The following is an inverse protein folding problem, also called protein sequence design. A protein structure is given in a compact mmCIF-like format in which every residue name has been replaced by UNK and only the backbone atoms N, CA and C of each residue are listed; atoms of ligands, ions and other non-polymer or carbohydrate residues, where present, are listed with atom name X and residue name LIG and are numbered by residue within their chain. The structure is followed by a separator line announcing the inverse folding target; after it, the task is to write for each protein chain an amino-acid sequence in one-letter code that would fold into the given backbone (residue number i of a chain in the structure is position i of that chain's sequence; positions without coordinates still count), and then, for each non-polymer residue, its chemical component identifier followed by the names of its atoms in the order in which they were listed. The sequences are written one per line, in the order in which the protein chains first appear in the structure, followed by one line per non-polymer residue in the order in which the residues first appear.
data_IF_723491154969
#
_entry.id   IF_723491154969
#
_cell.length_a   1.000
_cell.length_b   1.000
_cell.length_c   1.000
_cell.angle_alpha   90.00
_cell.angle_beta   90.00
_cell.angle_gamma   90.00
#
_symmetry.space_group_name_H-M   'P 1'
#
loop_
_entity.id
_entity.type
_entity.pdbx_description
1 polymer ?
#
# COMPACT_ATOMS: atom_id res chain seq x y z
N UNK A 1 21.96 -3.74 9.38
CA UNK A 1 21.04 -4.83 9.21
C UNK A 1 20.21 -4.37 9.78
N UNK A 2 18.57 -4.88 9.49
CA UNK A 2 17.48 -4.57 9.80
C UNK A 2 17.08 -5.39 10.87
N UNK A 3 16.19 -4.56 11.52
CA UNK A 3 15.72 -5.71 13.38
C UNK A 3 14.76 -5.98 12.99
N UNK A 4 13.53 -5.32 12.51
CA UNK A 4 12.21 -6.10 11.91
C UNK A 4 11.87 -6.14 10.16
N UNK A 5 11.15 -6.91 10.33
CA UNK A 5 11.08 -6.93 8.88
C UNK A 5 9.68 -5.64 8.79
N UNK A 6 9.80 -5.90 7.77
CA UNK A 6 8.78 -4.59 7.28
C UNK A 6 8.07 -4.98 5.77
N UNK A 7 6.71 -4.25 5.68
CA UNK A 7 5.57 -4.53 4.61
C UNK A 7 5.70 -2.51 4.00
N UNK A 8 6.42 -2.96 3.01
CA UNK A 8 6.37 -1.62 2.84
C UNK A 8 5.38 -1.24 1.35
N UNK A 9 4.30 -0.36 1.16
CA UNK A 9 3.14 -0.06 0.48
C UNK A 9 3.54 0.74 -0.66
N UNK A 10 3.22 0.68 -1.75
CA UNK A 10 4.05 1.19 -3.11
C UNK A 10 3.25 2.25 -3.92
N UNK A 11 1.58 2.38 -3.13
CA UNK A 11 1.14 3.55 -3.27
C UNK A 11 2.23 4.85 -3.41
N UNK A 12 1.27 6.27 -3.88
CA UNK A 12 1.84 7.38 -3.92
C UNK A 12 1.83 8.08 -2.71
N UNK A 13 0.64 8.00 -1.59
CA UNK A 13 0.60 8.05 -0.42
C UNK A 13 1.70 7.61 0.30
N UNK A 14 2.86 6.11 -0.11
CA UNK A 14 3.26 5.83 0.74
C UNK A 14 4.72 6.87 0.50
N UNK A 15 4.87 7.35 -0.32
CA UNK A 15 6.16 8.06 -0.47
C UNK A 15 6.16 9.47 0.51
N UNK A 16 4.38 9.84 0.70
CA UNK A 16 4.46 10.92 1.51
C UNK A 16 4.18 10.57 2.98
N UNK A 17 4.03 9.22 3.47
CA UNK A 17 4.01 8.82 4.65
C UNK A 17 4.68 7.34 4.81
N UNK A 18 5.96 7.75 4.96
CA UNK A 18 6.82 6.25 4.47
C UNK A 18 7.00 5.43 6.00
N UNK A 19 6.73 4.42 5.94
CA UNK A 19 6.51 3.04 7.28
C UNK A 19 7.88 3.43 7.57
N UNK A 20 8.15 2.91 8.97
CA UNK A 20 9.83 3.60 9.84
C UNK A 20 10.07 2.26 10.33
N UNK A 21 11.34 2.06 9.82
CA UNK A 21 12.17 0.08 10.50
C UNK A 21 13.19 1.09 11.27
N UNK A 22 13.64 -0.43 11.73
CA UNK A 22 15.00 -0.10 12.48
C UNK A 22 16.17 -0.62 12.00
N UNK A 23 17.15 -0.06 11.45
CA UNK A 23 18.46 -0.18 11.42
C UNK A 23 19.34 -0.64 12.35
N UNK A 24 19.93 -2.16 12.54
CA UNK A 24 21.04 -2.14 13.87
C UNK A 24 22.21 -2.05 12.99
N UNK A 25 23.68 -0.87 13.23
CA UNK A 25 24.69 -1.13 13.08
C UNK A 25 25.81 -2.31 12.85
N UNK A 26 26.11 -2.94 12.46
CA UNK A 26 27.10 -4.06 12.61
C UNK A 26 28.16 -3.80 12.36
N UNK A 27 28.80 -3.10 11.62
CA UNK A 27 30.44 -2.55 11.22
C UNK A 27 30.84 -1.29 11.92
N UNK A 28 31.97 -1.03 11.73
CA UNK A 28 32.39 0.33 11.58
C UNK A 28 32.32 1.18 10.41
N UNK A 29 31.90 2.26 10.53
CA UNK A 29 32.07 3.15 9.65
C UNK A 29 32.69 3.87 8.78
N UNK A 30 32.22 3.52 7.56
CA UNK A 30 33.93 3.80 6.23
C UNK A 30 33.63 5.27 6.48
N UNK A 31 34.67 5.80 6.93
CA UNK A 31 34.65 7.74 6.51
C UNK A 31 35.58 7.72 5.29
N UNK A 32 35.63 8.96 4.60
CA UNK A 32 36.53 9.45 3.34
C UNK A 32 37.85 9.01 3.99
N UNK A 33 39.23 9.08 3.03
CA UNK A 33 40.28 8.70 3.50
C UNK A 33 40.39 7.57 4.57
N UNK A 34 39.84 6.30 4.47
CA UNK A 34 39.81 5.37 5.24
C UNK A 34 39.93 5.32 6.53
N UNK A 35 39.39 6.35 7.13
CA UNK A 35 39.24 6.64 8.70
C UNK A 35 38.05 5.87 8.76
N UNK A 36 38.19 5.36 10.28
CA UNK A 36 37.40 4.39 11.13
C UNK A 36 36.57 5.09 12.44
N UNK A 37 35.12 5.05 12.10
CA UNK A 37 34.60 4.97 13.07
C UNK A 37 33.93 3.58 14.17
N UNK A 38 34.09 3.58 15.05
CA UNK A 38 33.34 2.69 16.05
C UNK A 38 32.15 2.68 16.38
N UNK A 39 30.98 3.06 15.01
CA UNK A 39 29.59 2.70 15.19
C UNK A 39 28.81 1.49 15.57
N UNK A 40 29.39 0.36 16.30
CA UNK A 40 28.54 -0.64 16.52
C UNK A 40 27.93 -0.87 17.41
N UNK A 41 26.59 -1.39 16.72
CA UNK A 41 25.53 -0.89 17.72
C UNK A 41 24.49 -0.51 18.00
N UNK A 42 24.62 1.07 17.14
CA UNK A 42 23.94 2.38 17.52
C UNK A 42 22.76 1.80 16.76
N UNK A 43 21.89 2.39 16.60
CA UNK A 43 20.65 2.06 15.42
C UNK A 43 20.09 3.56 14.52
N UNK A 44 19.48 2.85 13.86
CA UNK A 44 19.62 4.19 12.90
C UNK A 44 17.88 4.01 12.14
N UNK A 45 17.25 4.64 12.52
CA UNK A 45 15.41 5.32 12.14
C UNK A 45 15.70 5.41 10.95
N UNK A 46 14.68 4.67 9.85
CA UNK A 46 14.54 5.01 8.52
C UNK A 46 13.31 4.63 8.18
N UNK A 47 12.86 6.26 7.49
CA UNK A 47 11.35 6.19 6.73
C UNK A 47 11.04 5.12 5.30
N UNK A 48 10.47 4.31 4.91
CA UNK A 48 11.05 3.52 3.86
C UNK A 48 9.52 3.35 2.94
N UNK A 49 9.44 3.75 1.30
CA UNK A 49 8.76 3.08 0.55
C UNK A 49 8.55 1.80 -0.38
N UNK A 50 7.63 1.36 -0.34
CA UNK A 50 7.90 0.10 -1.84
C UNK A 50 7.69 0.82 -3.20
N UNK A 51 8.45 0.17 -4.00
CA UNK A 51 8.36 0.53 -5.49
C UNK A 51 8.23 -0.24 -5.93
N UNK A 52 6.92 -0.85 -7.29
CA UNK A 52 6.49 -2.18 -7.56
C UNK A 52 7.53 -2.25 -9.12
N UNK A 53 7.87 -1.07 -9.34
CA UNK A 53 8.57 -1.59 -11.21
C UNK A 53 9.80 -2.03 -10.65
N UNK A 54 10.53 -1.52 -9.78
CA UNK A 54 11.81 -2.24 -9.33
C UNK A 54 11.83 -3.37 -7.87
N UNK A 55 10.54 -3.59 -8.00
CA UNK A 55 10.39 -4.46 -6.57
C UNK A 55 12.08 -4.51 -5.28
N UNK A 56 11.30 -3.26 -5.02
CA UNK A 56 12.71 -2.85 -3.69
C UNK A 56 11.84 -1.91 -3.06
N UNK A 57 12.37 -1.96 -1.87
CA UNK A 57 12.03 -0.94 -0.78
C UNK A 57 12.84 0.53 -0.79
N UNK A 58 12.56 1.09 -0.98
CA UNK A 58 13.29 2.56 -0.75
C UNK A 58 13.46 2.78 0.86
N UNK A 59 14.43 2.85 1.45
CA UNK A 59 15.18 3.07 2.64
C UNK A 59 15.73 4.76 2.91
N UNK A 60 15.28 5.79 3.32
CA UNK A 60 15.50 6.80 3.90
C UNK A 60 15.74 7.21 5.40
N UNK A 61 17.25 8.00 5.95
CA UNK A 61 17.33 8.25 6.75
C UNK A 61 16.99 9.28 7.78
N UNK A 62 16.14 8.76 9.14
CA UNK A 62 16.01 9.75 9.90
C UNK A 62 16.41 10.11 10.83
N UNK A 63 16.86 9.39 11.87
CA UNK A 63 17.50 9.67 13.38
C UNK A 63 18.45 8.68 13.26
N UNK A 64 19.42 8.88 13.49
CA UNK A 64 20.90 8.29 14.36
C UNK A 64 20.65 8.23 15.54
N UNK A 65 20.66 6.75 16.59
CA UNK A 65 21.00 6.74 17.57
C UNK A 65 22.00 6.09 18.20
N UNK A 66 22.55 6.63 18.88
CA UNK A 66 24.19 5.98 19.59
C UNK A 66 24.32 6.26 21.20
N UNK A 67 25.03 5.28 21.83
CA UNK A 67 25.40 5.07 22.90
C UNK A 67 26.96 5.21 23.19
N UNK A 68 27.17 5.96 23.58
CA UNK A 68 28.94 5.99 23.49
C UNK A 68 29.37 5.37 24.46
N UNK A 69 31.02 4.42 24.99
CA UNK A 69 31.30 4.56 26.17
C UNK A 69 31.63 4.94 27.19
N UNK A 70 31.06 5.92 27.12
CA UNK A 70 31.60 6.97 28.11
C UNK A 70 30.12 7.91 28.82
N UNK A 71 28.99 7.24 28.08
CA UNK A 71 27.74 7.43 28.47
C UNK A 71 26.85 8.17 28.09
N UNK A 72 27.88 8.91 26.84
CA UNK A 72 27.14 10.06 25.86
C UNK A 72 26.00 9.47 24.91
N UNK A 73 25.43 10.30 24.94
CA UNK A 73 24.01 9.72 24.27
C UNK A 73 24.16 10.89 22.86
N UNK A 74 24.19 10.17 21.92
CA UNK A 74 24.12 11.13 20.57
C UNK A 74 22.85 10.86 19.48
N UNK A 75 21.90 11.66 19.38
CA UNK A 75 20.74 11.59 18.98
C UNK A 75 21.07 12.71 18.06
N UNK A 76 21.04 12.32 16.47
CA UNK A 76 21.17 13.28 15.39
C UNK A 76 20.29 13.15 13.92
N UNK A 77 19.68 13.84 13.48
CA UNK A 77 19.20 13.44 11.89
C UNK A 77 20.04 13.32 10.98
N UNK A 78 19.86 12.14 10.30
CA UNK A 78 20.69 11.90 9.51
C UNK A 78 20.21 11.65 8.06
N UNK A 79 21.05 12.23 6.96
CA UNK A 79 20.73 12.22 5.34
C UNK A 79 20.96 11.21 4.55
N UNK A 80 20.33 9.95 4.32
CA UNK A 80 20.78 9.08 3.22
C UNK A 80 20.12 8.28 3.22
N UNK A 81 20.41 7.12 2.35
CA UNK A 81 19.62 5.97 1.79
C UNK A 81 20.19 4.57 2.09
N UNK A 82 19.98 3.59 1.84
CA UNK A 82 19.95 2.55 1.66
C UNK A 82 20.21 1.65 0.60
N UNK A 83 21.30 0.74 0.28
CA UNK A 83 21.89 -0.13 -0.85
C UNK A 83 21.31 -1.43 -0.56
N UNK A 84 20.73 -2.08 -1.24
CA UNK A 84 20.72 -3.49 -1.43
C UNK A 84 21.81 -4.32 -1.03
N UNK A 85 22.15 -5.96 -0.96
CA UNK A 85 23.30 -6.48 -0.99
C UNK A 85 23.51 -6.76 -1.89
N UNK A 86 22.80 -6.37 -3.54
CA UNK A 86 23.11 -6.81 -4.48
C UNK A 86 23.65 -4.90 -5.12
N UNK A 87 23.87 -4.43 -4.28
CA UNK A 87 24.96 -3.27 -4.84
C UNK A 87 23.64 -1.78 -5.30
N UNK A 88 22.59 -1.99 -5.62
CA UNK A 88 21.68 -1.19 -5.60
C UNK A 88 21.14 0.18 -5.05
N UNK A 89 20.33 0.72 -5.15
CA UNK A 89 19.44 1.82 -4.09
C UNK A 89 18.62 0.92 -3.68
N UNK A 90 18.10 0.96 -2.66
CA UNK A 90 16.41 0.25 -2.15
C UNK A 90 17.05 -0.95 -1.95
N UNK A 91 16.57 -1.85 -0.97
CA UNK A 91 16.81 -3.65 -0.46
C UNK A 91 15.52 -4.22 -1.37
N UNK A 92 16.10 -4.68 -2.52
CA UNK A 92 15.35 -6.02 -2.66
C UNK A 92 13.99 -6.53 -2.08
N UNK A 93 12.88 -6.60 -2.33
CA UNK A 93 11.73 -7.32 -1.46
C UNK A 93 10.54 -8.29 -2.50
N UNK A 94 10.37 -8.60 -1.46
CA UNK A 94 9.17 -10.13 -2.42
C UNK A 94 7.80 -9.27 -2.70
N UNK A 95 7.09 -8.99 -3.47
CA UNK A 95 5.75 -8.48 -3.87
C UNK A 95 5.33 -9.26 -3.88
N UNK A 96 3.99 -8.51 -2.14
CA UNK A 96 3.01 -9.39 -2.11
C UNK A 96 1.61 -8.28 -2.17
N UNK A 97 0.73 -9.22 -3.66
CA UNK A 97 -0.39 -8.44 -3.53
C UNK A 97 -1.56 -8.98 -3.19
N UNK A 98 -2.02 -8.14 -2.34
CA UNK A 98 -3.27 -8.56 -1.57
C UNK A 98 -5.14 -8.33 -2.37
N UNK A 99 -4.49 -7.91 -3.95
CA UNK A 99 -5.38 -7.53 -5.10
C UNK A 99 -6.04 -8.61 -6.00
N UNK A 100 -5.26 -9.86 -5.95
CA UNK A 100 -5.89 -11.14 -6.70
C UNK A 100 -6.91 -11.23 -6.43
N UNK A 101 -7.43 -11.87 -4.84
CA UNK A 101 -8.73 -12.14 -4.30
C UNK A 101 -10.08 -11.15 -4.46
N UNK A 102 -9.51 -10.20 -4.18
CA UNK A 102 -11.20 -9.10 -4.56
C UNK A 102 -10.85 -8.77 -6.05
N UNK A 103 -10.33 -9.15 -6.63
CA UNK A 103 -9.83 -8.35 -8.66
C UNK A 103 -10.67 -9.46 -8.86
N UNK A 104 -10.14 -10.53 -8.98
CA UNK A 104 -11.18 -12.13 -8.80
C UNK A 104 -12.54 -11.74 -8.90
N UNK A 105 -13.36 -11.33 -7.95
CA UNK A 105 -14.23 -11.62 -6.95
C UNK A 105 -15.03 -10.29 -7.44
N UNK A 106 -14.49 -9.39 -7.85
CA UNK A 106 -14.87 -8.06 -8.65
C UNK A 106 -14.87 -8.17 -9.95
N UNK A 107 -14.30 -8.96 -10.85
CA UNK A 107 -14.44 -9.66 -12.29
C UNK A 107 -15.50 -10.78 -11.50
N UNK A 108 -15.83 -11.74 -11.20
CA UNK A 108 -16.77 -12.38 -10.82
C UNK A 108 -18.26 -11.76 -10.82
N UNK A 109 -18.46 -11.35 -10.47
CA UNK A 109 -19.62 -10.02 -9.89
C UNK A 109 -19.79 -9.30 -11.10
N UNK A 110 -18.87 -9.00 -11.67
CA UNK A 110 -18.98 -7.68 -12.81
C UNK A 110 -19.28 -8.88 -14.31
N UNK A 111 -19.04 -10.07 -14.21
CA UNK A 111 -19.33 -10.94 -15.29
C UNK A 111 -20.94 -11.63 -15.09
N UNK A 112 -21.72 -11.96 -13.60
CA UNK A 112 -22.35 -11.95 -13.39
C UNK A 112 -23.84 -10.43 -13.65
N UNK A 113 -23.06 -9.39 -13.47
CA UNK A 113 -23.76 -8.28 -14.06
C UNK A 113 -24.13 -8.26 -15.70
N UNK A 114 -22.77 -8.47 -16.25
CA UNK A 114 -23.08 -8.61 -17.79
C UNK A 114 -24.02 -9.63 -18.40
N UNK A 115 -24.40 -10.51 -17.47
CA UNK A 115 -25.08 -11.88 -18.10
C UNK A 115 -26.69 -11.04 -17.35
N UNK A 116 -26.57 -10.18 -16.26
CA UNK A 116 -28.30 -9.94 -16.53
C UNK A 116 -29.25 -8.48 -17.33
N UNK A 117 -28.20 -8.01 -18.15
CA UNK A 117 -28.81 -7.30 -19.32
C UNK A 117 -28.93 -7.80 -20.38
N UNK A 118 -28.76 -9.06 -20.43
CA UNK A 118 -28.99 -9.89 -21.75
C UNK A 118 -30.44 -10.59 -21.71
N UNK A 119 -31.19 -10.75 -20.50
CA UNK A 119 -32.20 -11.42 -20.40
C UNK A 119 -33.08 -10.54 -20.34
N UNK A 120 -33.07 -8.93 -20.37
CA UNK A 120 -33.76 -7.97 -20.89
C UNK A 120 -34.33 -7.84 -21.90
N UNK A 121 -33.73 -8.37 -22.88
CA UNK A 121 -34.40 -8.71 -24.60
C UNK A 121 -34.69 -9.88 -25.04
N UNK A 122 -36.31 -10.49 -24.00
CA UNK A 122 -37.22 -10.74 -24.43
C UNK A 122 -38.20 -10.27 -25.01
N UNK A 123 -39.47 -9.73 -26.31
CA UNK A 123 -39.49 -8.71 -27.02
C UNK A 123 -40.88 -10.13 -26.20
N UNK A 124 -41.87 -9.13 -25.62
CA UNK A 124 -43.61 -10.01 -25.09
C UNK A 124 -44.33 -9.53 -26.18
N UNK A 125 -44.73 -10.59 -26.47
CA UNK A 125 -45.58 -11.15 -27.53
C UNK A 125 -46.96 -10.47 -27.31
N UNK A 126 -47.84 -9.70 -27.86
CA UNK A 126 -49.13 -9.06 -27.36
C UNK A 126 -50.12 -9.99 -27.65
N UNK A 127 -50.63 -10.39 -26.16
CA UNK A 127 -51.82 -11.50 -26.55
C UNK A 127 -53.20 -10.42 -26.00
N UNK A 128 -53.53 -10.34 -26.78
CA UNK A 128 -55.17 -9.80 -27.14
C UNK A 128 -56.60 -10.54 -26.70
N UNK A 129 -56.98 -10.85 -25.38
CA UNK A 129 -58.04 -11.46 -24.66
C UNK A 129 -58.91 -10.63 -23.66
N UNK A 130 -59.90 -10.12 -24.24
CA UNK A 130 -61.42 -10.20 -23.71
C UNK A 130 -61.89 -10.04 -22.15
N UNK A 131 -62.99 -9.20 -22.13
CA UNK A 131 -63.63 -9.20 -20.80
C UNK A 131 -64.10 -9.72 -20.08
N UNK A 132 -64.30 -9.48 -18.29
CA UNK A 132 -64.12 -10.39 -17.10
C UNK A 132 -63.87 -9.32 -16.16
N UNK A 133 -64.76 -8.70 -15.51
CA UNK A 133 -64.86 -8.46 -13.86
C UNK A 133 -64.06 -8.98 -13.06
N UNK A 134 -62.78 -9.57 -13.11
CA UNK A 134 -62.36 -9.81 -11.48
C UNK A 134 -61.38 -8.69 -10.95
N UNK A 135 -61.46 -8.50 -9.82
CA UNK A 135 -60.47 -7.02 -9.10
C UNK A 135 -59.36 -8.27 -8.63
N UNK A 136 -58.48 -7.99 -9.77
CA UNK A 136 -57.09 -8.24 -9.39
C UNK A 136 -56.52 -7.44 -8.62
N UNK A 137 -55.71 -7.39 -7.46
CA UNK A 137 -55.08 -6.35 -7.06
C UNK A 137 -53.67 -6.04 -7.80
N UNK A 138 -53.33 -5.25 -7.98
CA UNK A 138 -53.01 -4.48 -9.07
C UNK A 138 -51.28 -4.58 -8.43
N UNK A 139 -50.67 -5.91 -8.60
CA UNK A 139 -49.62 -6.19 -8.04
C UNK A 139 -48.40 -5.03 -8.50
N UNK A 140 -48.21 -4.20 -8.28
CA UNK A 140 -46.65 -3.21 -8.43
C UNK A 140 -45.60 -3.57 -8.79
N UNK A 141 -45.58 -5.16 -9.31
CA UNK A 141 -44.73 -5.66 -10.28
C UNK A 141 -45.57 -5.79 -11.62
N UNK A 142 -45.47 -4.41 -11.83
CA UNK A 142 -46.07 -4.19 -13.96
C UNK A 142 -44.76 -3.91 -14.54
N UNK A 143 -44.22 -4.78 -15.33
CA UNK A 143 -42.95 -4.36 -15.92
C UNK A 143 -42.68 -2.88 -16.57
N UNK A 144 -43.82 -2.30 -16.34
CA UNK A 144 -43.55 -0.39 -16.57
C UNK A 144 -43.12 -0.13 -15.17
N UNK A 145 -43.01 -0.75 -13.83
CA UNK A 145 -42.56 -0.44 -12.91
C UNK A 145 -40.91 -0.86 -12.66
N UNK A 146 -40.94 -1.96 -13.77
CA UNK A 146 -39.29 -2.35 -13.40
C UNK A 146 -38.54 -1.43 -14.74
N UNK A 147 -39.12 -0.87 -15.96
CA UNK A 147 -38.70 -0.32 -16.93
C UNK A 147 -38.51 1.37 -16.02
N UNK A 148 -39.75 1.71 -14.99
CA UNK A 148 -38.88 2.78 -14.55
C UNK A 148 -37.97 2.91 -13.71
N UNK A 149 -38.05 1.95 -12.54
CA UNK A 149 -36.77 1.97 -11.99
C UNK A 149 -35.35 1.63 -13.19
N UNK A 150 -35.63 1.23 -14.20
CA UNK A 150 -34.51 1.11 -14.85
C UNK A 150 -33.81 2.31 -15.84
N UNK A 151 -34.57 3.60 -15.60
CA UNK A 151 -34.51 4.91 -16.61
C UNK A 151 -34.23 6.03 -15.44
N UNK A 152 -34.50 5.86 -13.89
CA UNK A 152 -34.64 6.61 -13.44
C UNK A 152 -32.81 6.86 -11.78
N UNK A 153 -32.79 5.45 -12.03
CA UNK A 153 -32.05 5.09 -10.86
C UNK A 153 -31.13 4.16 -10.71
N UNK A 154 -30.60 3.23 -11.57
CA UNK A 154 -29.82 1.93 -11.27
C UNK A 154 -28.04 3.07 -11.83
N UNK A 155 -27.89 4.18 -12.98
CA UNK A 155 -26.91 4.24 -13.05
C UNK A 155 -25.97 4.91 -11.73
N UNK A 156 -26.99 6.04 -11.24
CA UNK A 156 -25.98 6.77 -9.70
C UNK A 156 -25.88 5.47 -8.29
N UNK A 157 -27.14 5.06 -8.33
CA UNK A 157 -26.83 3.69 -7.56
C UNK A 157 -25.67 2.33 -7.89
N UNK A 158 -25.23 2.14 -9.27
CA UNK A 158 -24.00 1.47 -9.51
C UNK A 158 -22.50 1.94 -9.57
N UNK A 159 -22.94 3.29 -9.85
CA UNK A 159 -21.61 4.36 -10.17
C UNK A 159 -21.42 4.50 -8.59
N UNK A 160 -22.19 4.79 -7.53
CA UNK A 160 -21.63 4.97 -6.42
C UNK A 160 -20.94 3.35 -5.92
N UNK A 161 -21.28 1.94 -5.61
CA UNK A 161 -21.10 1.06 -5.34
C UNK A 161 -19.78 0.90 -6.14
N UNK A 162 -19.36 1.16 -7.70
CA UNK A 162 -18.33 0.91 -8.43
C UNK A 162 -17.32 2.09 -8.13
N UNK A 163 -17.42 2.99 -7.35
CA UNK A 163 -16.98 4.19 -7.11
C UNK A 163 -16.24 3.77 -5.36
N UNK A 164 -17.40 2.75 -4.71
CA UNK A 164 -16.88 2.78 -2.87
C UNK A 164 -16.00 1.53 -3.10
N UNK A 165 -16.21 0.42 -4.33
CA UNK A 165 -15.48 -0.87 -4.47
C UNK A 165 -14.25 -0.85 -5.00
N UNK A 166 -13.96 1.15 -5.89
CA UNK A 166 -12.68 1.35 -6.74
C UNK A 166 -12.11 1.69 -5.08
N UNK A 167 -12.44 2.68 -4.58
CA UNK A 167 -11.88 3.28 -3.27
C UNK A 167 -10.91 2.66 -2.53
N UNK A 168 -12.24 1.05 -2.46
CA UNK A 168 -11.46 0.39 -1.56
C UNK A 168 -10.78 -0.73 -1.69
N UNK A 169 -10.72 -0.96 -3.31
CA UNK A 169 -9.38 -1.21 -4.08
C UNK A 169 -8.10 -0.50 -4.33
N UNK A 170 -8.20 0.72 -4.18
CA UNK A 170 -7.69 1.73 -3.77
C UNK A 170 -6.33 1.59 -2.90
N UNK A 171 -7.21 1.33 -1.57
CA UNK A 171 -6.59 0.77 -0.35
C UNK A 171 -5.83 0.12 0.01
N UNK A 172 -5.98 -1.42 -0.98
CA UNK A 172 -5.34 -2.05 -1.52
C UNK A 172 -4.23 -2.12 -2.14
N UNK A 173 -3.27 -1.50 -1.91
CA UNK A 173 -1.83 -1.15 -2.61
C UNK A 173 -1.01 -2.48 -2.30
N UNK A 174 -0.53 -2.84 -3.11
CA UNK A 174 0.57 -3.93 -2.85
C UNK A 174 1.90 -3.63 -2.34
N UNK A 175 2.18 -5.05 -1.36
CA UNK A 175 3.53 -4.49 -0.34
C UNK A 175 4.58 -5.08 -0.49
N UNK A 176 5.72 -4.28 -0.84
CA UNK A 176 6.99 -5.11 -0.94
C UNK A 176 7.26 -5.72 0.65
N UNK A 177 7.16 -6.64 0.97
CA UNK A 177 7.87 -7.47 1.80
C UNK A 177 9.49 -7.58 2.02
N UNK A 178 10.14 -7.01 2.95
CA UNK A 178 11.42 -7.37 3.70
C UNK A 178 11.54 -7.67 4.69
N UNK A 179 12.30 -9.16 4.86
CA UNK A 179 12.44 -9.73 5.90
C UNK A 179 13.30 -9.08 6.98
N UNK A 180 13.40 -9.48 8.37
CA UNK A 180 14.23 -9.08 9.35
C UNK A 180 15.63 -10.07 9.46
N UNK A 181 16.57 -9.09 9.56
CA UNK A 181 17.85 -9.94 10.13
C UNK A 181 18.49 -9.42 8.20
N UNK A 182 18.12 -8.70 7.32
CA UNK A 182 18.67 -8.23 5.94
C UNK A 182 19.87 -7.56 6.13
N UNK A 183 20.94 -7.47 5.26
CA UNK A 183 22.54 -6.82 5.12
C UNK A 183 21.67 -5.50 4.47
N UNK A 184 21.85 -4.93 4.43
CA UNK A 184 21.81 -3.25 3.63
C UNK A 184 22.81 -2.28 4.13
N UNK A 185 23.62 -1.86 3.00
CA UNK A 185 24.68 -0.71 3.33
C UNK A 185 24.22 0.42 3.16
N UNK A 186 24.34 1.23 4.39
CA UNK A 186 23.55 3.04 4.33
C UNK A 186 24.55 4.15 3.87
N UNK A 187 24.42 4.97 2.89
CA UNK A 187 25.10 5.58 2.21
C UNK A 187 24.62 7.36 3.01
N UNK A 188 25.31 7.66 3.41
CA UNK A 188 25.02 9.40 3.98
C UNK A 188 25.23 10.34 2.63
N UNK A 189 24.50 10.66 2.14
CA UNK A 189 23.97 12.28 1.08
C UNK A 189 24.87 13.10 1.74
N UNK A 190 24.69 13.40 2.80
CA UNK A 190 25.46 15.16 3.37
C UNK A 190 25.97 14.50 4.80
N UNK A 191 27.26 15.26 5.12
CA UNK A 191 28.15 14.66 6.15
C UNK A 191 27.45 15.42 7.33
N UNK A 192 28.16 14.54 8.44
CA UNK A 192 26.71 15.04 9.40
C UNK A 192 28.18 14.97 10.95
N UNK A 193 27.74 16.32 11.69
CA UNK A 193 28.96 16.43 13.03
C UNK A 193 27.96 15.65 14.03
N UNK A 194 28.50 14.47 14.65
CA UNK A 194 27.86 14.35 16.30
C UNK A 194 28.00 15.21 17.28
N UNK A 195 27.01 16.17 17.73
CA UNK A 195 27.13 16.73 18.39
C UNK A 195 26.34 16.10 19.90
N UNK A 196 26.92 15.92 20.79
CA UNK A 196 26.60 14.95 21.91
C UNK A 196 25.09 15.73 22.36
N UNK A 197 24.45 14.73 22.89
CA UNK A 197 23.28 15.41 23.42
C UNK A 197 23.19 15.59 24.89
N UNK A 198 23.10 16.83 25.47
CA UNK A 198 23.44 16.79 27.06
C UNK A 198 22.89 15.39 27.73
N UNK A 199 23.70 14.86 28.38
CA UNK A 199 22.50 13.28 29.35
C UNK A 199 21.70 14.45 30.52
N UNK A 200 20.67 14.33 30.33
CA UNK A 200 19.92 14.67 31.48
C UNK A 200 19.86 13.00 32.29
N UNK A 201 20.62 13.54 33.55
CA UNK A 201 20.63 12.64 34.75
C UNK A 201 19.18 12.26 34.76
#
# INVERSE_FOLDING_TARGET
MLLNGIDMPTGQNARKDPVPALIRVKHQAILPNRVRADLRECFLLVGGFGDLASERAYLRGETFSCIRNDGGVIEIPIDGYAVGEDGKVGVRGRVVSKQGVLLAKALQAGFLQSFSQIFNRMPTIPVNTGTGTDVQFQSMLTPQALSAASAQGVGGAMDRLANYYLDMAEQLLPVIEVDAGRGAEFILNRGVSMKLADVVE
#
